data_IF_236628910652
#
_entry.id   IF_236628910652
#
_cell.length_a   1.000
_cell.length_b   1.000
_cell.length_c   1.000
_cell.angle_alpha   90.00
_cell.angle_beta   90.00
_cell.angle_gamma   90.00
#
_symmetry.space_group_name_H-M   'P 1'
#
loop_
_entity.id
_entity.type
_entity.pdbx_description
1 polymer ?
#
# COMPACT_ATOMS: atom_id res chain seq x y z
N UNK A 1 19.57 -51.04 -19.61
CA UNK A 1 19.21 -51.20 -18.52
C UNK A 1 20.48 -50.29 -17.56
N UNK A 2 20.21 -49.16 -16.71
CA UNK A 2 21.31 -48.79 -16.04
C UNK A 2 21.20 -47.03 -16.11
N UNK A 3 20.39 -46.06 -15.82
CA UNK A 3 20.10 -44.97 -15.43
C UNK A 3 21.15 -44.36 -14.48
N UNK A 4 22.18 -43.40 -14.55
CA UNK A 4 23.06 -42.69 -13.84
C UNK A 4 22.94 -41.95 -14.20
N UNK A 5 21.73 -41.09 -12.67
CA UNK A 5 21.10 -39.94 -12.78
C UNK A 5 22.02 -39.08 -11.72
N UNK A 6 22.98 -38.24 -12.11
CA UNK A 6 24.28 -37.29 -11.60
C UNK A 6 23.61 -36.42 -11.00
N UNK A 7 23.38 -36.20 -9.76
CA UNK A 7 22.75 -35.27 -9.12
C UNK A 7 24.01 -34.23 -9.10
N UNK A 8 23.74 -33.37 -10.01
CA UNK A 8 24.64 -32.09 -9.74
C UNK A 8 23.12 -31.07 -8.93
N UNK A 9 23.98 -30.48 -7.62
CA UNK A 9 23.17 -29.50 -7.04
C UNK A 9 22.75 -28.41 -7.50
N UNK A 10 21.62 -28.27 -7.44
CA UNK A 10 21.14 -26.67 -7.76
C UNK A 10 20.54 -26.20 -5.79
N UNK A 11 21.21 -25.34 -5.82
CA UNK A 11 20.72 -24.47 -4.35
C UNK A 11 20.59 -23.37 -5.13
N UNK A 12 18.94 -23.27 -5.93
CA UNK A 12 17.71 -22.98 -6.15
C UNK A 12 17.50 -22.11 -4.74
N UNK A 13 18.52 -21.44 -4.17
CA UNK A 13 17.86 -20.46 -3.43
C UNK A 13 16.77 -19.68 -4.07
N UNK A 14 14.96 -20.07 -4.05
CA UNK A 14 14.64 -19.24 -4.37
C UNK A 14 14.39 -17.56 -3.72
N UNK A 15 14.66 -16.63 -4.48
CA UNK A 15 14.13 -15.66 -3.69
C UNK A 15 13.13 -14.90 -3.87
N UNK A 16 12.17 -15.74 -2.71
CA UNK A 16 10.83 -15.44 -2.87
C UNK A 16 10.52 -13.90 -2.69
N UNK A 17 10.27 -13.72 -3.50
CA UNK A 17 9.52 -11.95 -3.42
C UNK A 17 8.89 -11.72 -2.20
N UNK A 18 9.32 -11.13 -1.68
CA UNK A 18 8.42 -10.64 -0.31
C UNK A 18 7.32 -10.71 -0.20
N UNK A 19 6.51 -10.78 -1.09
CA UNK A 19 4.94 -10.81 -0.99
C UNK A 19 3.85 -11.69 -0.88
N UNK A 20 4.71 -12.95 -1.64
CA UNK A 20 4.04 -14.33 -2.08
C UNK A 20 4.43 -15.28 -0.42
N UNK A 21 5.84 -14.64 0.17
CA UNK A 21 6.22 -15.88 1.06
C UNK A 21 5.09 -16.04 2.34
N UNK A 22 4.78 -14.37 2.71
CA UNK A 22 3.69 -14.53 3.64
C UNK A 22 2.51 -15.13 3.48
N UNK A 23 1.57 -15.00 2.14
CA UNK A 23 0.51 -15.63 2.23
C UNK A 23 0.75 -17.34 1.96
N UNK A 24 2.05 -18.01 1.68
CA UNK A 24 2.08 -19.38 1.58
C UNK A 24 1.75 -19.64 3.43
N UNK A 25 2.41 -18.71 3.99
CA UNK A 25 2.50 -19.53 5.67
C UNK A 25 1.24 -18.87 6.62
N UNK A 26 0.12 -18.31 5.60
CA UNK A 26 -1.22 -18.38 6.61
C UNK A 26 -1.86 -19.86 6.20
N UNK A 27 -2.60 -19.85 7.45
CA UNK A 27 -3.25 -21.05 7.28
C UNK A 27 -4.99 -20.81 8.03
N UNK A 28 -6.15 -21.26 7.92
CA UNK A 28 -7.25 -21.01 8.40
C UNK A 28 -8.17 -19.19 8.44
N UNK A 29 -8.68 -19.34 9.47
CA UNK A 29 -9.15 -17.89 9.49
C UNK A 29 -8.33 -16.74 8.82
N UNK A 30 -6.82 -16.82 9.08
CA UNK A 30 -6.10 -15.58 8.75
C UNK A 30 -5.82 -15.77 7.03
N UNK A 31 -5.76 -16.65 6.34
CA UNK A 31 -5.56 -17.44 5.09
C UNK A 31 -6.97 -17.10 4.07
N UNK A 32 -7.99 -17.17 4.90
CA UNK A 32 -9.39 -16.62 4.70
C UNK A 32 -9.64 -15.44 4.76
N UNK A 33 -9.29 -14.95 5.17
CA UNK A 33 -9.05 -13.26 5.44
C UNK A 33 -7.74 -12.53 4.57
N UNK A 34 -6.84 -12.81 4.35
CA UNK A 34 -6.19 -12.84 3.09
C UNK A 34 -6.64 -12.68 1.81
N UNK A 35 -7.23 -14.21 1.38
CA UNK A 35 -8.23 -14.20 0.27
C UNK A 35 -8.93 -13.15 0.02
N UNK A 36 -10.03 -12.90 0.64
CA UNK A 36 -10.79 -11.62 0.89
C UNK A 36 -10.26 -10.10 0.14
N UNK A 37 -9.11 -9.90 1.46
CA UNK A 37 -8.41 -8.57 1.34
C UNK A 37 -7.66 -8.40 -0.08
N UNK A 38 -7.49 -9.35 -0.79
CA UNK A 38 -6.57 -9.58 -2.30
C UNK A 38 -7.95 -9.35 -2.97
N UNK A 39 -9.46 -9.77 -2.66
CA UNK A 39 -9.96 -10.05 -3.70
C UNK A 39 -11.76 -9.09 -3.17
N UNK A 40 -11.56 -8.16 -2.64
CA UNK A 40 -12.49 -7.26 -2.30
C UNK A 40 -13.48 -6.48 -3.46
N UNK A 41 -13.09 -6.43 -4.28
CA UNK A 41 -13.17 -5.62 -5.35
C UNK A 41 -14.85 -6.46 -5.97
N UNK A 42 -14.40 -8.13 -5.96
CA UNK A 42 -15.77 -8.49 -6.09
C UNK A 42 -17.07 -8.28 -5.26
N UNK A 43 -17.04 -8.16 -3.75
CA UNK A 43 -18.10 -7.69 -3.08
C UNK A 43 -16.91 -7.07 -2.05
N UNK A 44 -17.19 -6.20 -1.53
CA UNK A 44 -17.11 -4.94 -0.59
C UNK A 44 -17.24 -5.24 0.76
N UNK A 45 -18.48 -5.71 0.91
CA UNK A 45 -19.16 -6.11 1.99
C UNK A 45 -17.88 -7.18 2.68
N UNK A 46 -17.46 -8.13 2.21
CA UNK A 46 -16.82 -9.15 2.47
C UNK A 46 -15.58 -8.54 3.68
N UNK A 47 -15.15 -7.49 3.34
CA UNK A 47 -14.20 -6.63 4.52
C UNK A 47 -14.72 -6.74 5.33
N UNK A 48 -16.25 -6.48 5.80
CA UNK A 48 -16.26 -6.99 7.19
C UNK A 48 -16.29 -7.91 7.89
N UNK A 49 -16.42 -9.53 7.04
CA UNK A 49 -15.57 -10.80 7.53
C UNK A 49 -14.42 -10.93 7.45
N UNK A 50 -13.51 -10.39 6.59
CA UNK A 50 -12.28 -10.27 6.93
C UNK A 50 -11.60 -9.59 8.18
N UNK A 51 -12.40 -8.79 8.47
CA UNK A 51 -12.05 -8.21 9.92
C UNK A 51 -12.06 -8.30 10.97
N UNK A 52 -13.27 -9.10 10.89
CA UNK A 52 -13.86 -9.90 11.81
C UNK A 52 -12.98 -11.30 12.47
N UNK A 53 -12.58 -11.98 11.12
CA UNK A 53 -11.84 -13.20 11.37
C UNK A 53 -10.48 -12.56 11.98
N UNK A 54 -9.56 -11.80 11.32
CA UNK A 54 -8.45 -10.92 11.76
C UNK A 54 -8.38 -10.76 13.36
N UNK A 55 -9.75 -10.13 13.76
CA UNK A 55 -9.94 -9.34 15.64
C UNK A 55 -9.88 -10.79 16.10
N UNK A 56 -10.23 -11.77 15.47
CA UNK A 56 -10.76 -13.07 16.69
C UNK A 56 -9.71 -13.89 16.73
N UNK A 57 -8.37 -14.46 15.76
CA UNK A 57 -7.29 -14.44 15.65
C UNK A 57 -6.01 -13.35 16.51
N UNK A 58 -6.33 -12.31 15.84
CA UNK A 58 -5.46 -11.23 16.90
C UNK A 58 -5.80 -11.36 18.88
N UNK A 59 -6.68 -11.90 18.92
CA UNK A 59 -7.40 -11.82 20.38
C UNK A 59 -7.19 -12.94 21.16
N UNK A 60 -6.78 -13.98 20.09
CA UNK A 60 -6.51 -15.88 20.51
C UNK A 60 -5.07 -15.80 20.79
N UNK A 61 -4.26 -14.95 19.59
CA UNK A 61 -2.84 -15.47 19.30
C UNK A 61 -2.41 -14.62 18.56
N UNK A 62 -1.87 -13.20 18.76
CA UNK A 62 -1.69 -12.06 18.25
C UNK A 62 -0.16 -12.98 17.78
N UNK A 63 0.10 -12.53 16.37
CA UNK A 63 1.47 -12.90 14.73
C UNK A 63 1.45 -11.66 14.74
N UNK A 64 2.93 -11.46 14.12
CA UNK A 64 3.00 -10.07 13.66
C UNK A 64 2.19 -10.12 11.71
N UNK A 65 2.15 -10.92 11.20
CA UNK A 65 1.49 -11.36 9.82
C UNK A 65 -0.32 -11.17 10.58
N UNK A 66 -0.62 -11.26 11.32
CA UNK A 66 -2.30 -11.22 11.28
C UNK A 66 -1.89 -9.79 12.06
N UNK A 67 -1.41 -9.45 12.85
CA UNK A 67 -1.50 -7.89 13.20
C UNK A 67 -1.13 -7.13 11.91
N UNK A 68 -0.56 -7.26 10.72
CA UNK A 68 -0.05 -6.47 9.95
C UNK A 68 -1.69 -6.48 8.71
N UNK A 69 -2.06 -7.79 9.22
CA UNK A 69 -3.30 -8.41 7.98
C UNK A 69 -4.23 -7.02 8.78
N UNK A 70 -4.80 -7.36 10.05
CA UNK A 70 -5.62 -6.67 10.34
C UNK A 70 -5.41 -5.09 10.80
N UNK A 71 -4.33 -4.51 10.40
CA UNK A 71 -3.86 -3.07 10.07
C UNK A 71 -4.38 -2.70 8.39
N UNK A 72 -4.18 -3.60 7.92
CA UNK A 72 -4.60 -3.10 6.38
C UNK A 72 -6.22 -3.54 6.32
N UNK A 73 -6.85 -4.75 7.22
CA UNK A 73 -8.27 -4.68 6.72
C UNK A 73 -8.88 -3.51 7.28
N UNK A 74 -8.34 -2.99 8.49
CA UNK A 74 -8.78 -1.41 9.11
C UNK A 74 -8.96 -0.46 7.79
N UNK A 75 -7.42 -0.36 7.45
CA UNK A 75 -7.69 0.95 6.23
C UNK A 75 -8.18 0.14 4.61
N UNK A 76 -7.98 -0.89 4.49
CA UNK A 76 -8.90 -1.19 3.18
C UNK A 76 -10.61 -0.83 3.55
N UNK A 77 -11.46 -0.92 4.51
CA UNK A 77 -12.21 -1.12 5.30
C UNK A 77 -12.64 0.32 5.40
N UNK A 78 -12.06 1.47 5.97
CA UNK A 78 -12.30 2.21 6.02
C UNK A 78 -12.53 3.13 4.81
N UNK A 79 -11.32 2.79 4.01
CA UNK A 79 -11.38 3.54 2.56
C UNK A 79 -12.53 2.99 1.57
N UNK A 80 -12.93 1.62 1.47
CA UNK A 80 -13.69 1.42 0.83
C UNK A 80 -15.28 1.06 1.21
N UNK A 81 -15.39 0.49 2.22
CA UNK A 81 -16.61 0.17 2.95
C UNK A 81 -17.53 1.15 3.96
N UNK A 82 -16.30 1.94 4.85
CA UNK A 82 -16.75 3.41 5.69
C UNK A 82 -17.51 4.34 5.29
N UNK A 83 -19.20 4.80 5.31
CA UNK A 83 -19.80 5.51 4.81
C UNK A 83 -19.66 6.93 5.12
N UNK A 84 -18.90 7.23 6.78
CA UNK A 84 -19.68 8.19 7.22
C UNK A 84 -17.95 9.05 7.40
N UNK A 85 -17.09 10.17 8.04
CA UNK A 85 -16.04 10.42 8.06
C UNK A 85 -15.54 9.73 9.50
N UNK A 86 -16.40 9.99 10.16
CA UNK A 86 -16.39 9.61 11.89
C UNK A 86 -15.93 8.05 11.80
N UNK A 87 -16.73 6.94 10.78
CA UNK A 87 -16.39 5.65 10.61
C UNK A 87 -15.06 5.61 9.96
N UNK A 88 -14.63 6.11 9.44
CA UNK A 88 -13.10 6.05 8.27
C UNK A 88 -12.17 6.41 9.45
N UNK A 89 -12.41 7.81 10.08
CA UNK A 89 -11.63 8.23 11.66
C UNK A 89 -10.95 6.94 12.51
N UNK A 90 -12.23 6.66 13.04
CA UNK A 90 -12.12 5.71 14.11
C UNK A 90 -11.54 3.91 13.60
N UNK A 91 -11.77 3.65 12.18
CA UNK A 91 -10.72 2.20 11.41
C UNK A 91 -9.68 2.24 11.30
N UNK A 92 -9.22 3.94 10.70
CA UNK A 92 -8.27 4.21 10.73
C UNK A 92 -7.32 4.18 12.09
N UNK A 93 -7.78 4.82 12.96
CA UNK A 93 -7.43 4.93 14.48
C UNK A 93 -6.73 3.46 14.74
N UNK A 94 -7.83 2.69 14.57
CA UNK A 94 -7.76 1.00 15.03
C UNK A 94 -6.97 0.35 14.11
N UNK A 95 -6.75 0.95 12.92
CA UNK A 95 -5.49 0.23 11.86
C UNK A 95 -3.76 0.42 12.58
N UNK A 96 -3.69 1.66 12.54
CA UNK A 96 -2.71 2.04 13.33
C UNK A 96 -2.60 1.73 14.41
N UNK A 97 -3.13 1.37 15.84
CA UNK A 97 -2.98 0.97 16.95
C UNK A 97 -2.77 -0.30 16.89
N UNK A 98 -3.05 -1.45 15.94
CA UNK A 98 -2.64 -2.91 15.57
C UNK A 98 -1.64 -3.14 14.90
N UNK A 99 -0.89 -1.23 14.01
CA UNK A 99 0.08 -1.70 13.03
C UNK A 99 1.26 -1.62 14.23
N UNK A 100 1.06 -0.70 15.48
CA UNK A 100 1.30 -0.07 16.71
C UNK A 100 2.06 -1.47 17.62
N UNK A 101 0.97 -2.80 17.63
CA UNK A 101 1.51 -3.69 18.45
C UNK A 101 2.53 -4.52 17.72
N UNK A 102 2.49 -4.28 16.45
CA UNK A 102 3.08 -5.27 15.34
C UNK A 102 4.67 -4.54 15.42
N UNK A 103 4.27 -3.24 15.22
CA UNK A 103 5.94 -3.03 15.68
C UNK A 103 6.45 -3.49 16.84
N UNK A 104 5.85 -3.45 18.30
CA UNK A 104 6.30 -3.42 19.40
C UNK A 104 6.83 -4.98 19.38
N UNK A 105 5.82 -6.01 18.81
CA UNK A 105 6.44 -7.29 18.47
C UNK A 105 7.44 -7.45 17.84
N UNK A 106 8.02 -6.82 16.37
CA UNK A 106 8.63 -6.70 15.22
C UNK A 106 9.12 -5.54 14.68
N UNK A 107 9.56 -4.79 15.38
CA UNK A 107 10.56 -3.29 15.44
C UNK A 107 11.45 -3.26 14.25
N UNK A 108 11.75 -4.48 13.60
CA UNK A 108 12.76 -4.38 11.91
C UNK A 108 11.69 -4.64 11.20
N UNK A 109 10.16 -5.06 11.06
CA UNK A 109 9.37 -5.45 10.52
C UNK A 109 8.70 -4.03 9.43
N UNK A 110 9.28 -3.53 8.04
CA UNK A 110 8.81 -2.90 7.29
C UNK A 110 7.78 -2.82 7.15
N UNK A 111 7.29 -4.27 7.14
CA UNK A 111 5.18 -3.93 7.03
C UNK A 111 4.77 -3.65 7.76
N UNK A 112 4.95 -3.57 9.38
CA UNK A 112 4.48 -2.93 10.11
C UNK A 112 4.78 -1.35 10.30
N UNK A 113 5.80 -0.77 9.99
CA UNK A 113 6.44 0.53 10.28
C UNK A 113 5.29 1.49 8.83
N UNK A 114 5.01 0.77 7.75
CA UNK A 114 4.62 0.93 6.56
C UNK A 114 2.55 0.92 6.51
N UNK A 115 2.10 0.13 7.48
CA UNK A 115 0.69 -0.04 7.79
C UNK A 115 0.66 0.92 8.93
N UNK A 116 1.41 1.33 9.93
CA UNK A 116 0.94 2.33 10.81
C UNK A 116 1.34 3.48 10.08
N UNK A 117 2.57 3.81 8.92
CA UNK A 117 2.39 4.88 8.21
C UNK A 117 1.12 5.56 7.33
N UNK A 118 0.46 4.28 6.81
CA UNK A 118 -0.36 4.33 5.57
C UNK A 118 -1.99 4.70 6.66
N UNK A 119 -1.61 3.89 7.60
CA UNK A 119 -3.14 4.25 8.45
C UNK A 119 -3.34 5.58 9.04
N UNK A 120 -1.83 6.26 9.64
CA UNK A 120 -1.53 7.51 10.31
C UNK A 120 -1.64 8.74 9.04
N UNK A 121 -1.51 8.33 7.62
CA UNK A 121 -1.40 9.15 6.74
C UNK A 121 -2.74 9.41 6.18
N UNK A 122 -3.57 7.87 6.21
CA UNK A 122 -4.93 8.57 6.16
C UNK A 122 -5.66 9.17 7.00
N UNK A 123 -5.82 8.77 8.29
CA UNK A 123 -6.55 9.62 9.29
C UNK A 123 -6.20 10.92 8.95
N UNK A 124 -4.52 11.67 8.97
CA UNK A 124 -4.13 12.82 8.84
C UNK A 124 -5.00 13.62 7.23
N UNK A 125 -5.02 13.03 6.10
CA UNK A 125 -6.12 13.97 5.33
C UNK A 125 -7.40 13.87 5.69
N UNK A 126 -7.40 12.77 6.50
CA UNK A 126 -9.33 12.48 6.21
C UNK A 126 -9.61 13.78 7.45
N UNK A 127 -8.66 13.87 8.28
CA UNK A 127 -9.40 15.35 9.75
C UNK A 127 -8.67 16.22 8.72
N UNK A 128 -8.34 16.47 7.95
CA UNK A 128 -7.17 17.82 7.24
C UNK A 128 -6.47 17.89 7.25
N UNK A 129 -5.50 18.23 6.51
CA UNK A 129 -4.19 18.30 6.71
C UNK A 129 -3.78 19.37 7.54
N UNK A 130 -3.86 20.76 7.62
CA UNK A 130 -3.63 21.91 8.62
C UNK A 130 -4.08 21.30 10.47
N UNK A 131 -4.50 20.40 10.64
CA UNK A 131 -5.39 20.30 11.53
C UNK A 131 -4.45 18.72 12.33
N UNK A 132 -3.61 18.12 11.39
CA UNK A 132 -2.59 16.90 11.20
C UNK A 132 -1.29 17.55 11.14
N UNK A 133 -0.72 18.63 10.76
CA UNK A 133 0.68 18.99 10.79
C UNK A 133 1.54 17.89 11.89
N UNK A 134 1.04 18.45 12.78
CA UNK A 134 2.14 17.73 13.88
C UNK A 134 2.56 16.43 13.80
N UNK A 135 1.54 15.48 13.26
CA UNK A 135 2.01 14.17 12.34
C UNK A 135 2.79 14.24 11.71
N UNK A 136 2.78 14.76 10.76
CA UNK A 136 4.18 15.07 9.79
C UNK A 136 5.17 14.51 10.14
N UNK A 137 6.18 15.07 10.99
CA UNK A 137 7.18 14.73 11.47
C UNK A 137 6.99 13.11 11.74
N UNK A 138 6.23 12.55 12.47
CA UNK A 138 6.08 10.92 12.49
C UNK A 138 5.60 10.22 11.37
N UNK A 139 5.34 10.39 10.45
CA UNK A 139 4.84 10.14 9.30
C UNK A 139 6.23 9.92 8.74
N UNK A 140 7.19 11.19 8.27
CA UNK A 140 8.21 11.11 7.89
C UNK A 140 9.25 10.05 8.45
N UNK A 141 9.51 9.80 9.66
CA UNK A 141 10.30 9.21 10.38
C UNK A 141 9.74 7.69 10.27
N UNK A 142 8.26 7.58 10.30
CA UNK A 142 8.30 6.23 9.95
C UNK A 142 8.63 5.30 8.35
N UNK A 143 8.24 6.89 7.55
CA UNK A 143 8.57 6.39 6.33
C UNK A 143 10.52 6.22 6.00
N UNK A 144 10.95 7.00 6.91
CA UNK A 144 12.74 7.24 6.90
C UNK A 144 13.24 5.33 7.50
N UNK A 145 12.25 4.91 8.57
CA UNK A 145 12.49 3.84 9.46
C UNK A 145 12.10 2.74 8.09
N UNK A 146 11.05 2.52 7.39
CA UNK A 146 10.71 1.54 6.40
C UNK A 146 11.84 1.22 5.50
N UNK A 147 12.42 2.61 4.78
CA UNK A 147 13.44 2.76 3.95
C UNK A 147 14.96 2.38 4.28
N UNK A 148 15.15 2.66 5.87
CA UNK A 148 16.61 1.73 6.22
C UNK A 148 16.53 0.45 6.16
N UNK A 149 15.04 0.16 6.59
CA UNK A 149 14.89 -1.39 6.95
C UNK A 149 15.08 -2.18 5.49
N UNK A 150 13.80 -1.56 4.61
CA UNK A 150 14.64 -2.03 2.84
C UNK A 150 14.50 -1.32 2.00
N UNK A 151 15.91 -0.38 1.85
CA UNK A 151 15.54 0.50 0.79
C UNK A 151 14.74 0.51 -1.08
N UNK A 152 14.73 -0.90 -1.10
CA UNK A 152 13.76 -1.23 -2.31
C UNK A 152 12.42 -1.54 -2.26
N UNK A 153 12.16 -1.39 -0.92
CA UNK A 153 10.40 -1.99 -0.45
C UNK A 153 9.82 -0.98 -1.17
N UNK A 154 9.04 -1.28 -2.23
CA UNK A 154 8.64 -0.62 -3.00
C UNK A 154 6.97 0.27 -2.50
N UNK A 155 6.20 -0.81 -1.90
CA UNK A 155 5.07 0.31 -1.14
C UNK A 155 5.66 1.29 -0.28
N UNK A 156 6.82 1.17 0.19
CA UNK A 156 7.37 2.04 1.19
C UNK A 156 8.22 3.23 0.52
N UNK A 157 8.41 3.19 -1.00
CA UNK A 157 8.67 4.41 -1.90
C UNK A 157 7.45 4.77 -2.26
N UNK A 158 6.69 3.92 -2.69
CA UNK A 158 5.75 4.58 -3.32
C UNK A 158 4.82 5.56 -1.97
N UNK A 159 4.95 5.21 -0.70
CA UNK A 159 4.56 5.86 0.38
C UNK A 159 5.18 7.34 0.47
N UNK A 160 6.62 7.20 0.20
CA UNK A 160 7.95 8.04 0.65
C UNK A 160 7.12 9.34 -0.70
N UNK A 161 6.86 8.87 -2.11
CA UNK A 161 6.26 9.44 -3.29
C UNK A 161 5.14 10.09 -2.55
N UNK A 162 3.76 9.76 -2.41
CA UNK A 162 2.60 9.77 -2.04
C UNK A 162 2.98 11.12 -0.77
N UNK A 163 3.77 10.88 0.40
CA UNK A 163 4.00 12.06 1.32
C UNK A 163 4.76 12.78 0.67
N UNK A 164 5.26 13.03 0.20
CA UNK A 164 6.11 14.38 -0.93
C UNK A 164 5.63 14.49 -1.34
N UNK A 165 4.31 14.48 -2.47
CA UNK A 165 3.02 15.01 -3.29
C UNK A 165 2.30 15.65 -2.48
N UNK A 166 1.56 15.03 -1.51
CA UNK A 166 0.71 15.51 -0.57
C UNK A 166 0.85 16.69 0.19
N UNK A 167 2.47 17.00 0.74
CA UNK A 167 2.88 17.45 2.03
C UNK A 167 2.67 19.25 1.49
N UNK A 168 2.04 19.68 2.34
CA UNK A 168 2.55 21.17 1.48
C UNK A 168 4.14 21.55 1.65
N UNK A 169 4.42 22.48 0.29
CA UNK A 169 5.93 22.93 0.15
C UNK A 169 6.40 23.46 1.71
N UNK A 170 5.96 24.46 2.55
CA UNK A 170 6.21 24.77 3.49
C UNK A 170 6.15 23.90 4.49
N UNK A 171 6.03 22.64 4.57
CA UNK A 171 6.20 21.47 5.56
C UNK A 171 6.93 20.56 5.01
N UNK A 172 7.49 20.91 3.93
CA UNK A 172 8.97 19.91 3.66
C UNK A 172 8.36 19.15 2.41
N UNK A 173 6.93 19.44 1.88
CA UNK A 173 6.64 18.70 0.20
C UNK A 173 7.85 19.02 -0.81
N UNK A 174 7.81 18.29 -1.64
CA UNK A 174 8.92 18.06 -2.39
C UNK A 174 8.13 17.46 -3.91
N UNK A 175 7.51 18.00 -5.13
CA UNK A 175 7.22 16.98 -6.06
C UNK A 175 8.27 16.24 -6.68
N UNK A 176 8.86 16.86 -7.07
CA UNK A 176 10.32 16.38 -7.71
C UNK A 176 11.21 15.45 -6.86
N UNK A 177 11.48 15.32 -5.26
CA UNK A 177 11.46 14.17 -4.73
C UNK A 177 10.14 13.13 -4.87
N UNK A 178 9.04 13.37 -4.76
CA UNK A 178 8.17 12.36 -5.08
C UNK A 178 8.28 11.15 -5.98
N UNK A 179 8.51 12.37 -7.21
CA UNK A 179 8.54 11.41 -8.66
C UNK A 179 9.71 10.66 -8.60
N UNK A 180 11.21 11.41 -7.71
CA UNK A 180 11.84 10.22 -8.12
C UNK A 180 11.98 8.64 -7.13
N UNK A 181 11.28 9.00 -5.85
CA UNK A 181 10.73 7.84 -5.32
C UNK A 181 9.67 6.75 -6.01
N UNK A 182 8.61 7.36 -7.11
CA UNK A 182 7.53 6.65 -7.63
C UNK A 182 8.21 6.05 -8.82
N UNK A 183 9.69 7.20 -9.41
CA UNK A 183 10.21 6.08 -10.58
C UNK A 183 11.12 4.81 -10.32
N UNK A 184 11.50 4.82 -8.98
CA UNK A 184 12.22 3.64 -8.16
C UNK A 184 11.47 2.72 -8.41
N UNK A 185 10.09 2.89 -7.24
CA UNK A 185 9.30 2.08 -7.18
C UNK A 185 8.73 1.07 -8.31
N UNK A 186 8.65 2.12 -9.50
CA UNK A 186 8.25 1.48 -10.69
C UNK A 186 9.28 0.91 -11.70
N UNK A 187 10.23 0.95 -11.62
CA UNK A 187 11.73 0.20 -12.05
C UNK A 187 11.97 -1.29 -11.45
N UNK A 188 11.78 -1.51 -9.86
CA UNK A 188 11.17 -2.51 -9.26
C UNK A 188 9.91 -3.18 -9.07
N UNK A 189 9.44 -2.69 -9.54
CA UNK A 189 7.77 -3.20 -9.63
C UNK A 189 6.72 -2.80 -11.18
N UNK A 190 6.74 -2.54 -12.13
CA UNK A 190 6.21 -2.53 -13.60
C UNK A 190 4.77 -2.23 -12.61
N UNK A 191 4.48 -2.91 -12.62
CA UNK A 191 3.04 -3.24 -12.67
C UNK A 191 2.49 -2.81 -11.27
N UNK A 192 2.90 -1.76 -10.14
CA UNK A 192 2.32 -1.42 -9.18
C UNK A 192 1.44 -0.29 -9.64
N UNK A 193 0.76 -0.69 -9.75
CA UNK A 193 -0.38 0.44 -10.40
C UNK A 193 -0.30 1.87 -9.83
N UNK A 194 -0.29 1.42 -8.31
CA UNK A 194 -0.49 2.82 -7.08
C UNK A 194 0.65 3.75 -7.67
N UNK A 195 1.75 3.41 -7.58
CA UNK A 195 3.00 4.62 -7.94
C UNK A 195 2.78 5.29 -9.06
N UNK A 196 2.37 4.55 -10.23
CA UNK A 196 2.01 5.05 -11.72
C UNK A 196 0.50 6.09 -11.19
N UNK A 197 0.04 5.82 -10.76
CA UNK A 197 -1.22 6.93 -10.12
C UNK A 197 -0.73 7.74 -10.06
N UNK A 198 0.12 7.67 -8.53
CA UNK A 198 1.03 8.70 -8.34
C UNK A 198 2.23 9.96 -8.81
N UNK A 199 2.45 9.21 -10.11
CA UNK A 199 3.60 9.25 -10.51
C UNK A 199 2.83 10.82 -11.63
N UNK A 200 1.97 10.01 -12.60
CA UNK A 200 0.78 10.89 -12.77
C UNK A 200 0.22 12.31 -12.38
N UNK A 201 0.47 12.09 -11.24
CA UNK A 201 -0.20 13.31 -10.38
C UNK A 201 0.93 14.38 -10.19
N UNK A 202 2.18 13.80 -9.67
CA UNK A 202 3.28 14.98 -9.99
C UNK A 202 3.81 14.94 -11.36
N UNK A 203 3.34 14.50 -12.44
CA UNK A 203 3.61 15.08 -13.88
C UNK A 203 2.31 16.02 -13.96
N UNK A 204 1.09 16.01 -13.57
CA UNK A 204 -0.10 16.83 -13.88
C UNK A 204 0.28 17.57 -12.98
N UNK A 205 0.81 18.21 -11.69
CA UNK A 205 1.27 19.20 -11.05
C UNK A 205 2.52 20.18 -11.38
N UNK A 206 3.32 19.30 -12.49
CA UNK A 206 4.73 20.10 -13.46
C UNK A 206 3.86 20.30 -14.70
N UNK A 207 2.37 20.14 -14.68
CA UNK A 207 1.94 20.57 -16.50
C UNK A 207 2.86 20.15 -17.50
N UNK A 208 3.21 18.82 -16.94
CA UNK A 208 4.03 17.44 -18.09
C UNK A 208 3.19 16.70 -18.60
N UNK A 209 1.66 17.31 -18.99
CA UNK A 209 0.68 16.80 -19.52
C UNK A 209 0.56 15.03 -20.58
N UNK A 210 1.66 15.65 -21.40
CA UNK A 210 1.77 14.19 -22.39
C UNK A 210 2.40 13.33 -21.68
N UNK A 211 3.36 13.07 -20.70
CA UNK A 211 4.05 12.20 -19.68
C UNK A 211 2.96 11.61 -18.42
N UNK A 212 2.09 12.84 -18.29
CA UNK A 212 1.10 12.18 -17.41
C UNK A 212 -0.19 11.01 -18.14
N UNK A 213 -0.37 11.98 -19.38
CA UNK A 213 -1.39 10.94 -20.24
C UNK A 213 -0.85 9.62 -20.02
N UNK A 214 0.42 9.39 -20.61
CA UNK A 214 1.15 7.65 -21.24
C UNK A 214 0.89 7.24 -19.71
N UNK A 215 1.39 7.18 -18.49
CA UNK A 215 1.38 6.93 -17.53
C UNK A 215 0.01 6.90 -16.97
N UNK A 216 -1.12 7.50 -17.17
CA UNK A 216 -2.62 6.36 -16.89
C UNK A 216 -3.40 5.73 -17.64
N UNK A 217 -2.65 6.19 -18.88
CA UNK A 217 -3.17 4.76 -20.25
C UNK A 217 -2.23 3.53 -19.84
N UNK A 218 -1.13 3.48 -19.20
CA UNK A 218 -0.42 2.01 -18.78
C UNK A 218 -1.31 1.67 -17.49
N UNK A 219 -1.76 2.30 -16.42
CA UNK A 219 -2.73 2.21 -15.78
C UNK A 219 -4.45 1.45 -16.19
N UNK A 220 -4.87 2.18 -16.86
CA UNK A 220 -6.03 1.57 -17.71
C UNK A 220 -5.78 0.19 -17.93
N UNK A 221 -4.68 -0.24 -18.84
CA UNK A 221 -4.45 -1.08 -19.55
C UNK A 221 -3.47 -2.37 -18.82
N UNK A 222 -3.64 -2.12 -17.70
CA UNK A 222 -2.58 -3.28 -17.37
C UNK A 222 -3.21 -4.33 -16.99
N UNK A 223 -2.18 -5.48 -17.64
CA UNK A 223 -2.99 -6.85 -17.28
C UNK A 223 -2.85 -7.42 -16.17
N UNK A 224 -1.86 -7.46 -15.33
CA UNK A 224 -1.61 -8.17 -14.17
C UNK A 224 -1.51 -7.18 -12.93
N UNK A 225 -2.01 -6.14 -12.41
CA UNK A 225 -1.69 -5.24 -11.19
C UNK A 225 -1.32 -6.22 -10.01
N UNK A 226 -0.27 -5.74 -9.73
CA UNK A 226 0.25 -6.73 -8.32
C UNK A 226 -0.84 -6.22 -7.19
N UNK A 227 -1.84 -5.53 -7.45
CA UNK A 227 -2.85 -4.95 -6.32
C UNK A 227 -3.81 -5.17 -7.35
N UNK A 228 -4.63 -6.44 -7.40
CA UNK A 228 -6.11 -6.40 -8.26
C UNK A 228 -6.99 -5.66 -7.62
N UNK A 229 -7.11 -5.77 -6.61
CA UNK A 229 -8.38 -5.14 -5.63
C UNK A 229 -8.47 -4.05 -5.92
N UNK A 230 -7.47 -2.88 -5.35
CA UNK A 230 -6.93 -1.65 -4.93
C UNK A 230 -7.08 -1.20 -7.09
N UNK A 231 -6.51 -1.71 -7.95
CA UNK A 231 -7.18 -1.25 -9.37
C UNK A 231 -7.88 -1.32 -10.01
N UNK A 232 -9.34 -2.07 -9.36
CA UNK A 232 -10.37 -1.79 -10.01
C UNK A 232 -10.74 -1.36 -9.23
N UNK A 233 -10.72 -0.98 -8.19
CA UNK A 233 -11.59 -0.26 -7.10
C UNK A 233 -11.54 1.36 -7.19
N UNK A 234 -10.21 1.27 -6.94
CA UNK A 234 -9.35 2.95 -6.83
C UNK A 234 -8.27 3.55 -8.14
N UNK A 235 -7.44 2.48 -8.58
CA UNK A 235 -6.31 3.04 -9.56
C UNK A 235 -7.36 3.04 -10.96
N UNK A 236 -7.60 2.35 -11.27
CA UNK A 236 -8.25 2.43 -12.77
C UNK A 236 -9.03 3.69 -13.15
N UNK A 237 -10.06 3.94 -11.93
CA UNK A 237 -11.24 4.55 -12.05
C UNK A 237 -10.96 6.00 -12.09
N UNK A 238 -9.54 6.54 -10.99
CA UNK A 238 -9.05 7.25 -10.81
C UNK A 238 -8.05 7.86 -12.25
N UNK A 239 -7.33 6.56 -12.88
CA UNK A 239 -6.78 6.98 -13.79
C UNK A 239 -7.66 7.91 -15.21
N UNK A 240 -8.32 6.63 -15.76
CA UNK A 240 -9.48 7.23 -16.18
C UNK A 240 -10.23 8.95 -15.96
N UNK A 241 -10.43 9.19 -14.43
CA UNK A 241 -10.76 10.35 -14.62
C UNK A 241 -9.87 11.48 -14.86
N UNK A 242 -8.63 11.30 -14.32
CA UNK A 242 -8.03 12.29 -14.68
C UNK A 242 -7.07 12.32 -16.12
N UNK A 243 -7.41 11.21 -17.24
CA UNK A 243 -7.22 11.09 -18.39
C UNK A 243 -8.38 12.22 -18.81
N UNK A 244 -9.64 12.19 -18.20
CA UNK A 244 -10.60 13.28 -18.98
C UNK A 244 -9.93 14.37 -18.28
N UNK A 245 -9.66 14.71 -17.22
CA UNK A 245 -9.41 16.10 -17.01
C UNK A 245 -8.35 16.60 -17.31
N UNK A 246 -7.10 16.03 -18.08
CA UNK A 246 -6.17 16.10 -18.76
C UNK A 246 -7.00 16.80 -20.48
N UNK A 247 -7.67 16.25 -20.60
CA UNK A 247 -8.26 16.41 -22.00
C UNK A 247 -8.84 17.76 -22.04
N UNK A 248 -9.90 18.21 -21.01
CA UNK A 248 -10.30 19.58 -20.94
C UNK A 248 -9.45 20.37 -20.91
N UNK A 249 -8.19 20.45 -20.60
CA UNK A 249 -7.56 21.37 -20.30
C UNK A 249 -6.21 21.62 -21.58
N UNK A 250 -5.78 21.15 -22.29
CA UNK A 250 -5.29 20.89 -23.75
C UNK A 250 -5.76 21.61 -25.03
#
# INVERSE_FOLDING_TARGET
MGVVLRVVGACALAVLLPGAACAAALTGPAAEAWTILTNFHEDLARLDHARDLLQSEVARAPTLETLVLLSWAHLAWADHRAMTTEAKLASYERGRDVAKRAIELAPRSPDAHLWYAANLGRWAITKGKLRAAFLLSTLREEIHTVLELDPDYVPGLALAGSFYLETPGMFGGDVQRAEGYLRRALALDPHFTRARVELARCLIQQSRYREAREELQRVVDEPRPSYRADWVVRHRPTAQRLLGEIRARS
#
